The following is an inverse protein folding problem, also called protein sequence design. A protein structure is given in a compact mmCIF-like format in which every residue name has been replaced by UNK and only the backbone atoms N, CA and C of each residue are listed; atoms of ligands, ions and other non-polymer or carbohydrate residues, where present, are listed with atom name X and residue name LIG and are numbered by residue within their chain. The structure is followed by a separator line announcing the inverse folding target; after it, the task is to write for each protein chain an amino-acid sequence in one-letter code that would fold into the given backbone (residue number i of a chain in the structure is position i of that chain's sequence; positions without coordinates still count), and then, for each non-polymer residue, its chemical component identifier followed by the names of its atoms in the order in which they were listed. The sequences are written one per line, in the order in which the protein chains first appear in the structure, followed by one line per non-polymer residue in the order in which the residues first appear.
data_IF_155185413893
#
_entry.id   IF_155185413893
#
_cell.length_a   1.000
_cell.length_b   1.000
_cell.length_c   1.000
_cell.angle_alpha   90.00
_cell.angle_beta   90.00
_cell.angle_gamma   90.00
#
_symmetry.space_group_name_H-M   'P 1'
#
loop_
_entity.id
_entity.type
_entity.pdbx_description
1 polymer ?
#
# COMPACT_ATOMS: atom_id res chain seq x y z
N UNK A 1 -29.08 -17.34 -12.15
CA UNK A 1 -27.92 -17.34 -11.08
C UNK A 1 -26.71 -18.24 -11.93
N UNK A 2 -25.72 -17.27 -12.28
CA UNK A 2 -25.03 -18.14 -12.94
C UNK A 2 -23.99 -18.10 -11.15
N UNK A 3 -23.48 -19.19 -11.08
CA UNK A 3 -22.32 -19.64 -9.81
C UNK A 3 -21.39 -19.53 -10.69
N UNK A 4 -20.72 -17.93 -10.78
CA UNK A 4 -19.16 -18.20 -11.28
C UNK A 4 -18.32 -19.19 -10.14
N UNK A 5 -18.28 -20.47 -10.45
CA UNK A 5 -16.81 -21.04 -9.97
C UNK A 5 -15.83 -20.15 -9.38
N UNK A 6 -14.85 -20.15 -8.34
CA UNK A 6 -13.74 -18.84 -8.66
C UNK A 6 -13.13 -20.34 -9.01
N UNK A 7 -12.13 -19.84 -9.99
CA UNK A 7 -11.32 -21.07 -10.53
C UNK A 7 -10.04 -20.83 -9.71
N UNK A 8 -10.07 -21.46 -8.73
CA UNK A 8 -8.75 -21.51 -8.02
C UNK A 8 -7.79 -22.59 -8.28
N UNK A 9 -6.66 -21.75 -8.42
CA UNK A 9 -5.43 -22.67 -9.13
C UNK A 9 -5.14 -24.19 -7.67
N UNK A 10 -4.39 -25.06 -8.24
CA UNK A 10 -4.24 -26.12 -7.17
C UNK A 10 -2.98 -25.35 -6.05
N UNK A 11 -2.70 -26.08 -5.49
CA UNK A 11 -1.92 -25.93 -4.25
C UNK A 11 -0.37 -26.26 -4.67
N UNK A 12 0.30 -26.88 -5.52
CA UNK A 12 1.06 -27.70 -6.16
C UNK A 12 1.67 -26.84 -7.05
N UNK A 13 0.72 -25.90 -7.65
CA UNK A 13 0.84 -24.86 -9.29
C UNK A 13 1.22 -23.82 -8.25
N UNK A 14 0.69 -23.34 -7.21
CA UNK A 14 0.81 -22.54 -6.91
C UNK A 14 2.11 -22.16 -6.19
N UNK A 15 3.04 -23.08 -5.46
CA UNK A 15 4.04 -23.55 -4.57
C UNK A 15 5.22 -23.35 -5.80
N UNK A 16 4.69 -23.80 -7.24
CA UNK A 16 6.12 -23.19 -8.20
C UNK A 16 7.00 -22.07 -8.14
N UNK A 17 7.96 -21.66 -8.69
CA UNK A 17 8.74 -20.29 -8.42
C UNK A 17 8.61 -19.33 -9.31
N UNK A 18 7.79 -19.70 -10.04
CA UNK A 18 7.04 -18.47 -11.38
C UNK A 18 6.05 -18.25 -10.71
N UNK A 19 5.70 -18.86 -9.48
CA UNK A 19 4.01 -18.22 -9.15
C UNK A 19 4.37 -17.59 -7.34
N UNK A 20 5.25 -17.29 -7.25
CA UNK A 20 5.56 -16.98 -6.25
C UNK A 20 4.76 -15.55 -6.18
N UNK A 21 4.83 -14.47 -6.96
CA UNK A 21 4.03 -12.84 -6.63
C UNK A 21 2.35 -13.69 -6.74
N UNK A 22 2.17 -14.47 -7.65
CA UNK A 22 0.50 -14.78 -7.44
C UNK A 22 0.21 -15.47 -6.04
N UNK A 23 1.41 -16.60 -5.53
CA UNK A 23 1.26 -17.22 -3.82
C UNK A 23 0.84 -16.02 -3.21
N UNK A 24 2.00 -14.93 -2.81
CA UNK A 24 1.97 -13.90 -2.39
C UNK A 24 0.46 -12.70 -2.16
N UNK A 25 0.26 -13.22 -3.55
CA UNK A 25 -1.36 -12.60 -3.90
C UNK A 25 -2.45 -13.09 -3.00
N UNK A 26 -2.51 -14.00 -3.35
CA UNK A 26 -3.63 -15.22 -3.22
C UNK A 26 -3.52 -15.20 -1.32
N UNK A 27 -2.41 -15.39 -0.83
CA UNK A 27 -2.12 -15.96 0.64
C UNK A 27 -2.42 -14.31 1.17
N UNK A 28 -2.08 -13.23 0.54
CA UNK A 28 -2.71 -11.86 1.21
C UNK A 28 -4.19 -11.58 1.73
N UNK A 29 -4.27 -12.29 0.30
CA UNK A 29 -6.14 -12.09 0.08
C UNK A 29 -6.91 -13.23 1.01
N UNK A 30 -6.29 -14.55 1.74
CA UNK A 30 -6.42 -15.31 2.67
C UNK A 30 -6.79 -14.51 3.71
N UNK A 31 -5.50 -13.44 3.94
CA UNK A 31 -5.46 -13.11 5.49
C UNK A 31 -5.74 -12.11 5.43
N UNK A 32 -6.62 -11.25 4.85
CA UNK A 32 -7.30 -10.37 5.05
C UNK A 32 -8.46 -10.62 5.21
N UNK A 33 -9.01 -11.89 4.40
CA UNK A 33 -10.63 -12.35 4.55
C UNK A 33 -10.53 -12.95 5.79
N UNK A 34 -9.79 -13.76 6.31
CA UNK A 34 -9.85 -14.42 7.86
C UNK A 34 -9.26 -13.40 8.93
N UNK A 35 -9.40 -12.07 8.82
CA UNK A 35 -8.67 -10.36 9.45
C UNK A 35 -10.33 -9.89 9.58
N UNK A 36 -10.81 -10.11 8.74
CA UNK A 36 -12.58 -9.44 8.48
C UNK A 36 -13.01 -10.29 8.95
N UNK A 37 -13.18 -11.57 9.08
CA UNK A 37 -13.95 -12.48 9.46
C UNK A 37 -13.76 -12.64 10.97
N UNK A 38 -12.53 -12.65 11.52
CA UNK A 38 -11.94 -12.14 13.14
C UNK A 38 -12.59 -10.91 13.54
N UNK A 39 -12.63 -9.58 13.18
CA UNK A 39 -12.79 -8.46 13.22
C UNK A 39 -14.56 -8.42 13.09
N UNK A 40 -15.22 -9.38 12.40
CA UNK A 40 -16.69 -8.99 11.78
C UNK A 40 -17.57 -8.17 13.05
N UNK A 41 -17.14 -9.21 14.53
CA UNK A 41 -17.97 -8.76 15.36
C UNK A 41 -17.51 -7.55 16.36
N UNK A 42 -16.71 -6.82 16.19
CA UNK A 42 -15.95 -5.85 17.10
C UNK A 42 -16.12 -4.60 16.31
N UNK A 43 -15.86 -4.57 14.83
CA UNK A 43 -15.95 -3.63 13.92
C UNK A 43 -17.20 -3.29 13.57
N UNK A 44 -17.40 -2.23 14.09
CA UNK A 44 -18.93 -1.06 13.22
C UNK A 44 -18.53 -0.71 12.23
N UNK A 45 -20.07 -0.77 11.27
CA UNK A 45 -19.99 -0.25 9.82
C UNK A 45 -19.37 1.22 9.73
N UNK A 46 -19.74 2.20 10.59
CA UNK A 46 -19.27 3.19 10.74
C UNK A 46 -17.60 3.68 11.03
N UNK A 47 -17.22 2.73 12.13
CA UNK A 47 -15.86 3.02 11.87
C UNK A 47 -15.02 2.04 10.50
N UNK A 48 -15.90 1.33 9.75
CA UNK A 48 -15.49 0.85 8.52
C UNK A 48 -15.44 2.30 7.49
N UNK A 49 -16.24 2.86 7.80
CA UNK A 49 -16.79 4.25 6.77
C UNK A 49 -16.03 5.55 7.22
N UNK A 50 -15.88 5.43 8.06
CA UNK A 50 -15.56 6.60 9.08
C UNK A 50 -13.52 6.70 8.73
N UNK A 51 -12.88 5.57 8.39
CA UNK A 51 -11.42 5.75 7.90
C UNK A 51 -10.94 6.24 9.02
N UNK A 52 -9.16 6.39 9.02
CA UNK A 52 -8.36 7.19 10.22
C UNK A 52 -8.74 8.36 9.94
N UNK A 53 -9.60 8.70 10.91
CA UNK A 53 -10.37 10.58 11.50
C UNK A 53 -8.72 11.50 11.80
N UNK A 54 -7.48 10.63 12.36
CA UNK A 54 -6.36 11.11 12.73
C UNK A 54 -5.44 10.21 12.36
N UNK A 55 -3.82 10.99 11.69
CA UNK A 55 -3.25 10.20 11.78
C UNK A 55 -1.73 11.68 11.94
N UNK A 56 -1.01 10.17 12.89
CA UNK A 56 0.13 10.47 13.33
C UNK A 56 1.54 10.73 12.52
N UNK A 57 2.08 11.36 12.17
CA UNK A 57 3.04 11.32 11.46
C UNK A 57 4.38 11.51 11.96
N UNK A 58 5.43 11.01 12.02
CA UNK A 58 6.64 11.38 12.89
C UNK A 58 7.34 12.26 11.79
N UNK A 59 7.27 12.62 10.40
CA UNK A 59 7.66 13.39 9.37
C UNK A 59 7.43 14.86 9.19
N UNK A 60 7.76 15.65 9.72
CA UNK A 60 7.80 16.81 9.19
C UNK A 60 7.65 16.94 7.82
N UNK A 61 7.96 16.48 6.86
CA UNK A 61 8.02 16.89 5.27
C UNK A 61 6.64 17.17 4.61
N UNK A 62 5.24 15.97 5.75
CA UNK A 62 4.31 16.59 4.98
C UNK A 62 3.45 17.32 6.01
N UNK A 63 3.95 18.08 6.73
CA UNK A 63 3.19 19.46 7.84
C UNK A 63 3.87 20.62 6.87
N UNK A 64 5.22 20.42 6.41
CA UNK A 64 5.85 21.53 5.36
C UNK A 64 6.42 21.42 4.34
N UNK A 65 5.85 22.26 3.31
CA UNK A 65 6.71 22.15 2.27
C UNK A 65 7.76 22.41 1.87
N UNK A 66 8.89 21.17 2.60
CA UNK A 66 10.15 21.61 2.49
C UNK A 66 10.46 21.09 0.87
N UNK A 67 11.66 21.98 0.39
CA UNK A 67 12.04 22.28 -0.35
C UNK A 67 13.35 21.27 -0.65
N UNK A 68 13.68 20.54 -2.07
CA UNK A 68 14.85 19.59 -1.69
C UNK A 68 16.12 20.11 -1.34
N UNK A 69 16.83 19.35 -0.49
CA UNK A 69 17.80 19.72 0.45
C UNK A 69 18.94 20.05 0.00
N UNK A 70 19.11 19.84 -1.54
CA UNK A 70 20.54 20.03 -2.22
C UNK A 70 20.12 21.30 -3.20
N UNK A 71 21.08 22.73 -2.42
CA UNK A 71 20.50 23.98 -3.42
C UNK A 71 22.27 24.08 -4.28
N UNK A 72 22.04 24.57 -5.11
CA UNK A 72 23.01 25.27 -5.59
C UNK A 72 22.84 27.05 -5.86
N UNK A 73 23.75 28.13 -6.15
CA UNK A 73 23.58 29.44 -6.91
C UNK A 73 24.85 29.79 -7.28
N UNK A 74 24.34 30.51 -8.23
CA UNK A 74 25.84 31.40 -8.63
C UNK A 74 26.17 30.81 -10.43
N UNK A 75 25.42 29.68 -10.50
CA UNK A 75 26.20 28.68 -11.57
C UNK A 75 27.21 27.90 -11.15
N UNK A 76 27.44 27.08 -9.80
CA UNK A 76 28.23 26.75 -9.25
C UNK A 76 27.68 25.37 -9.62
N UNK A 77 26.65 24.84 -9.71
CA UNK A 77 26.02 23.58 -10.29
C UNK A 77 24.80 23.75 -11.67
N UNK A 78 24.94 23.80 -12.57
CA UNK A 78 24.12 24.00 -12.93
C UNK A 78 22.88 23.10 -13.04
N UNK A 79 23.40 22.05 -13.04
CA UNK A 79 22.36 20.57 -13.05
C UNK A 79 21.66 20.49 -12.10
N UNK A 80 21.98 21.02 -10.66
CA UNK A 80 20.87 21.09 -9.73
C UNK A 80 20.10 22.54 -9.25
N UNK A 81 20.46 23.70 -10.11
CA UNK A 81 19.77 24.54 -9.95
C UNK A 81 18.80 24.54 -10.94
N UNK A 82 19.20 23.61 -12.38
CA UNK A 82 17.37 23.42 -13.28
C UNK A 82 16.77 22.63 -12.39
N UNK A 83 16.88 22.39 -11.38
CA UNK A 83 15.65 20.98 -10.57
C UNK A 83 15.23 22.50 -9.64
N UNK A 84 15.54 23.46 -9.18
CA UNK A 84 15.00 24.38 -8.96
C UNK A 84 13.79 25.24 -9.23
N UNK A 85 13.41 25.13 -10.30
CA UNK A 85 12.47 25.73 -11.06
C UNK A 85 11.14 25.04 -10.96
#
# INVERSE_FOLDING_TARGET
MENQRQVVLSKAILEMKFMKKTKEKVQKEIEDAEGQAMYSNEITEEMRRSGNLVFIETSITNCKNLIEGRLSFGGANPEIEKNDV
#
